data_IF_553410063377
#
_entry.id   IF_553410063377
#
_cell.length_a   1.000
_cell.length_b   1.000
_cell.length_c   1.000
_cell.angle_alpha   90.00
_cell.angle_beta   90.00
_cell.angle_gamma   90.00
#
_symmetry.space_group_name_H-M   'P 1'
#
loop_
_entity.id
_entity.type
_entity.pdbx_description
1 polymer ?
#
# COMPACT_ATOMS: atom_id res chain seq x y z
N UNK A 1 -10.93 -62.97 -46.52
CA UNK A 1 -11.04 -62.25 -45.22
C UNK A 1 -11.37 -61.11 -45.36
N UNK A 2 -13.25 -60.93 -45.03
CA UNK A 2 -13.70 -59.65 -45.05
C UNK A 2 -15.31 -59.95 -44.23
N UNK A 3 -15.07 -58.65 -43.53
CA UNK A 3 -16.45 -58.63 -42.25
C UNK A 3 -16.31 -57.32 -42.83
N UNK A 4 -18.18 -56.63 -43.71
CA UNK A 4 -19.30 -56.87 -42.60
C UNK A 4 -18.92 -55.75 -41.87
N UNK A 5 -19.92 -54.57 -41.97
CA UNK A 5 -20.87 -53.92 -41.86
C UNK A 5 -21.77 -53.15 -40.79
N UNK A 6 -22.07 -52.44 -40.75
CA UNK A 6 -22.82 -51.46 -40.00
C UNK A 6 -22.48 -50.02 -38.91
N UNK A 7 -22.68 -49.26 -39.26
CA UNK A 7 -23.52 -47.92 -40.23
C UNK A 7 -24.32 -47.29 -38.66
N UNK A 8 -24.25 -45.96 -38.89
CA UNK A 8 -25.35 -45.07 -38.05
C UNK A 8 -25.23 -43.89 -38.77
N UNK A 9 -26.27 -43.50 -38.68
CA UNK A 9 -27.09 -41.75 -39.54
C UNK A 9 -26.41 -41.00 -38.80
N UNK A 10 -26.12 -40.01 -39.47
CA UNK A 10 -26.30 -38.53 -39.00
C UNK A 10 -27.48 -37.96 -38.95
N UNK A 11 -27.86 -37.03 -37.58
CA UNK A 11 -28.52 -36.44 -37.36
C UNK A 11 -28.48 -35.54 -36.07
N UNK A 12 -28.11 -33.75 -37.02
CA UNK A 12 -27.90 -32.74 -35.79
C UNK A 12 -29.06 -32.41 -36.10
N UNK A 13 -29.84 -32.36 -34.83
CA UNK A 13 -30.54 -31.54 -33.65
C UNK A 13 -30.31 -30.12 -33.33
N UNK A 14 -30.54 -29.16 -33.82
CA UNK A 14 -29.73 -27.49 -33.20
C UNK A 14 -30.71 -27.72 -31.93
N UNK A 15 -29.47 -27.42 -30.67
CA UNK A 15 -30.27 -27.19 -29.81
C UNK A 15 -29.46 -25.47 -29.90
N UNK A 16 -30.32 -24.70 -29.98
CA UNK A 16 -29.51 -22.78 -29.94
C UNK A 16 -29.97 -22.66 -28.23
N UNK A 17 -28.62 -22.46 -27.43
CA UNK A 17 -28.84 -21.84 -26.11
C UNK A 17 -28.61 -20.65 -26.46
N UNK A 18 -29.51 -19.79 -26.12
CA UNK A 18 -29.38 -18.28 -25.58
C UNK A 18 -28.23 -17.96 -24.33
N UNK A 19 -27.03 -17.77 -25.03
CA UNK A 19 -26.67 -16.92 -23.89
C UNK A 19 -27.18 -15.67 -23.20
N UNK A 20 -27.77 -15.45 -22.55
CA UNK A 20 -28.14 -14.00 -21.75
C UNK A 20 -26.79 -13.84 -20.91
N UNK A 21 -26.75 -12.43 -20.95
CA UNK A 21 -25.85 -12.11 -19.90
C UNK A 21 -26.09 -12.03 -18.49
N UNK A 22 -25.66 -12.78 -17.74
CA UNK A 22 -25.78 -12.85 -16.12
C UNK A 22 -24.70 -11.62 -15.59
N UNK A 23 -25.86 -10.42 -15.41
CA UNK A 23 -25.67 -9.43 -14.77
C UNK A 23 -25.14 -10.01 -13.35
N UNK A 24 -23.91 -10.03 -12.72
CA UNK A 24 -24.16 -10.13 -11.49
C UNK A 24 -23.08 -8.67 -11.15
N UNK A 25 -24.12 -7.99 -10.90
CA UNK A 25 -24.03 -5.98 -10.20
C UNK A 25 -24.02 -6.73 -8.80
N UNK A 26 -22.79 -6.93 -8.09
CA UNK A 26 -23.22 -6.78 -6.76
C UNK A 26 -22.28 -5.51 -6.62
N UNK A 27 -23.37 -4.43 -5.90
CA UNK A 27 -23.12 -3.07 -5.98
C UNK A 27 -22.01 -3.12 -4.92
N UNK A 28 -20.55 -2.84 -4.70
CA UNK A 28 -19.52 -1.83 -4.23
C UNK A 28 -20.44 -0.73 -3.63
N UNK A 29 -20.61 -0.92 -2.46
CA UNK A 29 -20.66 0.16 -1.46
C UNK A 29 -19.62 0.85 -1.62
N UNK A 30 -19.69 2.42 -1.83
CA UNK A 30 -18.68 3.14 -2.64
C UNK A 30 -17.51 3.14 -1.20
N UNK A 31 -16.19 2.94 -1.67
CA UNK A 31 -15.17 3.15 -0.92
C UNK A 31 -15.08 4.72 -0.54
N UNK A 32 -14.94 5.42 0.74
CA UNK A 32 -14.90 6.43 1.44
C UNK A 32 -13.27 6.42 1.15
N UNK A 33 -13.42 7.82 0.17
CA UNK A 33 -12.35 7.90 -0.64
C UNK A 33 -11.87 8.90 0.60
N UNK A 34 -11.20 9.07 1.42
CA UNK A 34 -10.94 10.49 2.55
C UNK A 34 -9.98 11.30 1.32
N UNK A 35 -10.66 11.70 0.60
CA UNK A 35 -10.44 13.65 -0.17
C UNK A 35 -9.21 13.86 1.15
N UNK A 36 -8.33 13.88 1.16
CA UNK A 36 -7.27 14.69 1.38
C UNK A 36 -6.94 15.95 1.13
N UNK A 37 -7.94 16.79 1.34
CA UNK A 37 -8.09 18.09 0.88
C UNK A 37 -6.14 18.68 1.36
N UNK A 38 -5.60 19.68 -0.02
CA UNK A 38 -4.68 20.13 0.28
C UNK A 38 -4.22 20.30 1.50
N UNK A 39 -3.51 20.47 2.39
CA UNK A 39 -2.65 20.64 3.72
C UNK A 39 -3.86 20.80 4.38
N UNK A 40 -4.02 19.39 4.15
CA UNK A 40 -5.18 19.00 5.74
C UNK A 40 -4.43 18.06 6.45
N UNK A 41 -3.77 17.58 7.40
CA UNK A 41 -3.43 16.78 8.79
C UNK A 41 -4.06 15.38 8.36
N UNK A 42 -3.62 14.38 8.01
CA UNK A 42 -4.16 13.34 8.13
C UNK A 42 -4.43 12.74 9.94
N UNK A 43 -5.91 12.48 10.02
CA UNK A 43 -6.14 11.82 11.56
C UNK A 43 -6.35 10.79 11.21
N UNK A 44 -5.24 9.95 11.90
CA UNK A 44 -5.43 8.45 11.98
C UNK A 44 -5.97 7.97 13.54
N UNK A 45 -6.99 6.79 13.50
CA UNK A 45 -7.46 6.64 14.56
C UNK A 45 -6.38 5.73 15.44
N UNK A 46 -6.67 5.78 17.18
CA UNK A 46 -5.78 5.42 17.97
C UNK A 46 -6.06 3.98 18.45
N UNK A 47 -5.24 2.79 18.65
CA UNK A 47 -5.47 1.70 18.95
C UNK A 47 -6.67 1.99 20.64
N UNK A 48 -7.34 0.55 20.72
CA UNK A 48 -8.61 0.47 22.18
C UNK A 48 -7.52 0.61 23.14
N UNK A 49 -7.64 1.33 24.33
CA UNK A 49 -6.97 2.17 25.04
C UNK A 49 -6.68 0.29 26.04
N UNK A 50 -7.28 -0.50 25.94
CA UNK A 50 -6.91 -1.78 26.52
C UNK A 50 -5.98 -2.78 25.46
N UNK A 51 -5.44 -2.05 24.37
CA UNK A 51 -4.23 -2.45 23.85
C UNK A 51 -3.25 -1.99 23.70
N UNK A 52 -3.51 -0.28 25.01
CA UNK A 52 -2.14 0.18 25.42
C UNK A 52 -1.47 -0.36 25.97
N UNK A 53 -0.14 -1.01 25.70
CA UNK A 53 1.01 -1.86 26.59
C UNK A 53 0.88 -3.21 25.63
N UNK A 54 0.21 -3.49 24.79
CA UNK A 54 0.14 -4.44 24.34
C UNK A 54 2.10 -4.49 23.58
N UNK A 55 2.41 -5.67 22.93
CA UNK A 55 3.72 -6.42 22.17
C UNK A 55 3.58 -7.18 21.68
N UNK A 56 4.20 -7.43 20.54
CA UNK A 56 4.27 -8.31 20.00
C UNK A 56 5.51 -9.11 20.51
N UNK A 57 5.06 -10.42 19.94
CA UNK A 57 6.85 -11.79 21.21
C UNK A 57 6.89 -12.22 19.24
N UNK A 58 8.32 -13.12 19.56
CA UNK A 58 8.64 -13.85 18.31
C UNK A 58 8.85 -13.01 17.17
N UNK A 59 8.74 -14.40 16.24
CA UNK A 59 9.17 -13.58 14.76
C UNK A 59 8.42 -13.21 14.64
N UNK A 60 7.03 -12.53 15.01
CA UNK A 60 6.07 -11.41 14.10
C UNK A 60 6.43 -10.16 15.08
N UNK A 61 7.78 -10.48 16.21
CA UNK A 61 7.83 -9.11 16.71
C UNK A 61 9.44 -8.89 15.61
N UNK A 62 10.11 -9.84 15.32
CA UNK A 62 11.09 -9.48 14.47
C UNK A 62 11.31 -8.52 13.34
N UNK A 63 9.63 -9.08 12.52
CA UNK A 63 9.44 -8.59 11.26
C UNK A 63 8.69 -7.71 11.73
N UNK A 64 8.03 -7.36 12.44
CA UNK A 64 7.25 -5.69 12.65
C UNK A 64 8.63 -4.74 13.12
N UNK A 65 9.97 -5.25 13.57
CA UNK A 65 10.95 -4.20 14.10
C UNK A 65 11.83 -3.84 12.69
N UNK A 66 11.89 -5.03 11.48
CA UNK A 66 12.51 -5.27 10.77
C UNK A 66 12.28 -3.96 9.75
N UNK A 67 10.63 -3.79 9.88
CA UNK A 67 9.41 -3.13 8.94
C UNK A 67 9.74 -1.40 9.33
N UNK A 68 9.68 -1.72 10.68
CA UNK A 68 9.87 -0.39 11.58
C UNK A 68 11.48 0.16 10.90
N UNK A 69 12.08 -0.58 10.60
CA UNK A 69 13.90 0.00 10.89
C UNK A 69 14.01 0.48 9.38
N UNK A 70 13.59 0.00 8.59
CA UNK A 70 13.08 0.55 6.77
C UNK A 70 12.45 1.43 6.68
N UNK A 71 11.43 2.40 7.60
CA UNK A 71 10.44 3.02 7.48
C UNK A 71 11.50 4.25 8.22
N UNK A 72 12.32 3.91 9.42
CA UNK A 72 13.30 4.99 10.32
C UNK A 72 14.37 5.07 9.47
N UNK A 73 15.24 4.22 8.65
CA UNK A 73 15.80 4.56 7.58
C UNK A 73 15.74 5.74 6.85
N UNK A 74 14.57 5.27 6.13
CA UNK A 74 13.74 5.95 4.83
C UNK A 74 13.53 7.60 5.44
N UNK A 75 13.31 7.50 6.93
CA UNK A 75 12.59 8.81 7.11
C UNK A 75 14.13 9.55 7.33
N UNK A 76 15.35 9.21 8.32
CA UNK A 76 16.02 9.79 8.04
C UNK A 76 17.24 10.54 6.65
N UNK A 77 16.80 9.66 5.14
CA UNK A 77 17.45 10.17 3.95
C UNK A 77 15.98 11.58 3.60
N UNK A 78 15.09 11.55 4.09
CA UNK A 78 13.71 12.68 3.68
C UNK A 78 14.44 13.55 5.04
N UNK A 79 14.27 13.69 6.11
CA UNK A 79 14.43 14.75 7.26
C UNK A 79 15.32 15.75 7.01
N UNK A 80 16.28 15.72 6.16
CA UNK A 80 17.02 17.02 5.62
C UNK A 80 16.46 17.40 4.85
N UNK A 81 15.80 17.14 3.77
CA UNK A 81 15.26 18.33 2.62
C UNK A 81 14.41 19.04 2.59
N UNK A 82 14.99 20.17 2.25
CA UNK A 82 14.26 21.30 2.14
C UNK A 82 12.60 21.08 1.40
N UNK A 83 12.07 22.01 1.55
CA UNK A 83 10.98 22.38 0.64
C UNK A 83 10.79 21.95 -0.53
N UNK A 84 12.57 23.21 -1.30
CA UNK A 84 12.19 23.25 -2.18
C UNK A 84 13.09 21.84 -3.19
N UNK A 85 13.93 20.99 -2.45
CA UNK A 85 14.80 19.82 -2.65
C UNK A 85 13.62 18.78 -2.92
N UNK A 86 12.65 18.85 -2.00
CA UNK A 86 10.98 18.26 -1.40
C UNK A 86 10.35 17.81 -3.02
N UNK A 87 10.22 19.25 -3.48
CA UNK A 87 9.35 19.56 -4.95
C UNK A 87 10.30 19.34 -6.24
N UNK A 88 11.93 18.86 -6.05
CA UNK A 88 12.53 19.40 -7.33
C UNK A 88 12.15 18.06 -8.11
N UNK A 89 11.65 18.25 -9.55
CA UNK A 89 11.55 17.57 -10.89
C UNK A 89 12.98 17.10 -11.42
N UNK A 90 13.18 15.62 -11.32
CA UNK A 90 14.73 15.02 -12.20
C UNK A 90 14.40 15.72 -13.20
N UNK A 91 15.40 15.45 -14.42
CA UNK A 91 15.57 15.80 -15.74
C UNK A 91 15.36 14.75 -16.14
N UNK A 92 15.62 13.70 -16.12
CA UNK A 92 15.54 12.45 -15.81
C UNK A 92 14.25 11.78 -15.78
N UNK A 93 13.63 12.62 -15.84
CA UNK A 93 11.83 11.72 -15.48
C UNK A 93 11.32 10.96 -14.48
N UNK A 94 12.58 10.81 -13.33
CA UNK A 94 12.08 9.87 -12.15
C UNK A 94 11.43 10.74 -11.20
N UNK A 95 10.76 10.13 -10.21
CA UNK A 95 9.58 10.58 -9.49
C UNK A 95 10.36 11.35 -8.72
N UNK A 96 9.66 12.72 -7.80
CA UNK A 96 10.22 13.52 -7.05
C UNK A 96 10.63 13.14 -5.57
N UNK A 97 11.22 13.75 -4.58
CA UNK A 97 11.35 13.01 -3.77
C UNK A 97 10.06 13.56 -2.71
N UNK A 98 9.14 14.32 -3.24
CA UNK A 98 8.09 13.91 -2.53
C UNK A 98 7.32 13.31 -2.98
N UNK A 99 6.89 12.93 -4.28
CA UNK A 99 5.95 11.44 -4.71
C UNK A 99 6.45 10.18 -4.05
N UNK A 100 8.33 10.50 -3.63
CA UNK A 100 8.31 9.06 -3.25
C UNK A 100 8.08 8.98 -1.72
N UNK A 101 8.21 10.40 -1.02
CA UNK A 101 7.37 10.25 0.49
C UNK A 101 6.21 9.88 0.71
N UNK A 102 4.91 10.52 -0.31
CA UNK A 102 4.03 10.37 0.31
C UNK A 102 3.28 8.82 -0.43
N UNK A 103 4.05 8.53 -1.90
CA UNK A 103 3.63 7.17 -1.86
C UNK A 103 4.08 6.09 -1.25
N UNK A 104 5.15 6.15 -0.27
CA UNK A 104 5.67 5.32 0.29
C UNK A 104 4.69 4.93 1.28
N UNK A 105 4.38 6.35 2.13
CA UNK A 105 3.75 6.62 3.42
C UNK A 105 2.04 5.89 2.81
N UNK A 106 1.69 6.11 1.86
CA UNK A 106 0.47 6.00 1.59
C UNK A 106 0.48 4.29 1.41
N UNK A 107 1.03 4.05 0.82
CA UNK A 107 1.24 2.33 0.50
C UNK A 107 0.94 1.83 1.79
N UNK A 108 2.13 1.95 2.79
CA UNK A 108 1.95 0.90 3.73
C UNK A 108 0.60 1.20 4.48
N UNK A 109 0.14 2.69 4.55
CA UNK A 109 -1.18 3.02 5.01
C UNK A 109 -2.31 1.91 4.80
N UNK A 110 -2.69 2.35 3.50
CA UNK A 110 -3.44 1.26 2.39
C UNK A 110 -3.17 -0.01 2.83
N UNK A 111 -1.97 -0.85 2.52
CA UNK A 111 -2.14 -2.21 2.46
C UNK A 111 -2.62 -3.02 4.21
N UNK A 112 -2.04 -2.01 5.18
CA UNK A 112 -2.42 -2.22 6.53
C UNK A 112 -3.74 -1.96 7.05
N UNK A 113 -4.34 -0.96 6.55
CA UNK A 113 -5.71 -0.28 6.68
C UNK A 113 -6.96 -1.36 6.19
N UNK A 114 -6.80 -2.13 5.06
CA UNK A 114 -7.10 -2.56 3.71
C UNK A 114 -7.23 -4.42 4.76
N UNK A 115 -5.92 -4.31 5.37
CA UNK A 115 -6.10 -6.24 6.28
C UNK A 115 -6.69 -6.01 7.46
N UNK A 116 -6.82 -4.70 8.30
CA UNK A 116 -7.64 -4.41 9.39
C UNK A 116 -9.32 -4.69 9.46
N UNK A 117 -9.22 -3.76 8.56
CA UNK A 117 -11.04 -3.53 7.69
C UNK A 117 -11.26 -4.89 7.79
N UNK A 118 -10.45 -6.15 7.04
CA UNK A 118 -10.85 -7.17 6.60
C UNK A 118 -10.82 -8.13 8.25
N UNK A 119 -10.58 -7.90 8.93
CA UNK A 119 -10.19 -8.20 10.59
C UNK A 119 -11.56 -8.00 11.35
N UNK A 120 -11.45 -6.53 11.45
CA UNK A 120 -12.37 -5.67 12.12
C UNK A 120 -13.14 -4.99 11.65
N UNK A 121 -14.21 -5.30 10.33
CA UNK A 121 -14.84 -4.18 9.56
C UNK A 121 -15.83 -3.68 10.64
N UNK A 122 -16.02 -3.90 11.80
CA UNK A 122 -16.91 -2.66 12.12
C UNK A 122 -16.56 -1.41 12.87
N UNK A 123 -14.74 -1.49 13.11
CA UNK A 123 -13.89 -0.57 13.53
C UNK A 123 -12.74 0.00 12.68
N UNK A 124 -12.69 -0.41 11.31
CA UNK A 124 -11.92 -0.47 10.47
C UNK A 124 -12.40 -0.66 9.08
N UNK A 125 -11.94 0.87 8.56
CA UNK A 125 -12.33 1.06 6.94
C UNK A 125 -10.52 0.89 6.42
N UNK A 126 -10.76 0.72 4.96
CA UNK A 126 -9.22 0.95 4.27
C UNK A 126 -9.01 2.35 3.70
N UNK A 127 -7.94 2.85 4.13
CA UNK A 127 -7.36 4.11 3.76
C UNK A 127 -6.84 4.19 2.92
N UNK A 128 -7.00 4.97 1.51
CA UNK A 128 -6.76 5.23 0.05
C UNK A 128 -6.46 6.34 -0.04
N UNK A 129 -4.48 6.76 0.45
CA UNK A 129 -4.41 8.53 0.07
C UNK A 129 -3.27 8.48 -0.85
N UNK A 130 -3.11 7.11 -1.71
CA UNK A 130 -2.07 7.51 -2.81
C UNK A 130 -1.91 8.35 -3.53
N UNK A 131 -0.96 9.22 -4.15
CA UNK A 131 -0.77 9.78 -5.03
C UNK A 131 -0.77 9.47 -6.20
N UNK A 132 -1.54 10.52 -7.30
CA UNK A 132 -1.41 9.53 -8.51
C UNK A 132 -0.38 9.66 -9.29
N UNK A 133 0.05 8.36 -10.11
CA UNK A 133 1.29 8.13 -10.67
C UNK A 133 1.67 9.63 -11.57
N UNK A 134 3.37 9.84 -11.18
CA UNK A 134 4.03 10.86 -12.27
C UNK A 134 3.66 10.53 -13.96
N UNK A 135 4.12 11.58 -14.41
CA UNK A 135 4.41 13.00 -14.35
C UNK A 135 3.44 13.80 -14.27
N UNK A 136 2.54 13.51 -15.46
CA UNK A 136 1.74 15.27 -15.51
C UNK A 136 0.54 15.32 -14.94
N UNK A 137 0.16 14.22 -13.91
CA UNK A 137 -0.83 13.91 -13.05
C UNK A 137 -0.44 14.23 -11.38
N UNK A 138 0.62 14.46 -11.32
CA UNK A 138 0.98 14.41 -9.55
C UNK A 138 0.91 15.94 -9.18
N UNK A 139 -0.24 15.93 -8.13
CA UNK A 139 -0.40 17.25 -7.35
C UNK A 139 0.23 16.81 -5.77
N UNK A 140 1.13 17.27 -5.61
CA UNK A 140 1.82 17.46 -4.09
C UNK A 140 0.35 17.54 -2.95
N UNK A 141 0.18 16.58 -2.05
CA UNK A 141 -0.87 16.78 -0.82
C UNK A 141 -0.24 18.18 0.33
N UNK A 142 1.08 18.22 0.21
CA UNK A 142 1.29 19.31 1.20
C UNK A 142 3.08 20.10 0.22
N UNK A 143 2.35 20.84 -0.44
CA UNK A 143 3.61 20.95 -1.50
C UNK A 143 4.77 22.19 -0.33
N UNK A 144 4.21 22.59 0.68
CA UNK A 144 4.73 23.50 1.04
C UNK A 144 6.11 22.97 2.45
N UNK A 145 5.76 21.09 2.58
CA UNK A 145 6.38 20.92 3.57
C UNK A 145 7.92 20.32 3.21
N UNK A 146 8.24 20.83 4.18
CA UNK A 146 10.09 20.00 4.32
C UNK A 146 9.76 18.75 4.38
N UNK A 147 11.19 17.79 4.53
CA UNK A 147 10.88 16.18 4.32
C UNK A 147 11.21 16.02 5.83
N UNK A 148 11.40 16.90 6.40
CA UNK A 148 10.92 16.69 8.11
C UNK A 148 9.56 16.03 8.26
N UNK A 149 8.33 17.06 7.76
CA UNK A 149 7.36 17.23 7.75
C UNK A 149 6.89 15.64 7.51
N UNK A 150 7.32 15.06 6.19
CA UNK A 150 6.98 14.04 5.24
C UNK A 150 7.61 12.94 6.43
N UNK A 151 8.58 13.10 6.57
CA UNK A 151 9.31 11.73 8.00
C UNK A 151 8.16 12.04 9.29
N UNK A 152 7.92 13.20 9.37
CA UNK A 152 7.20 12.84 10.93
C UNK A 152 5.30 12.10 10.26
N UNK A 153 4.88 12.64 9.06
CA UNK A 153 3.67 11.72 8.43
C UNK A 153 3.93 10.40 8.44
N UNK A 154 5.37 10.04 8.19
CA UNK A 154 5.58 8.43 7.77
C UNK A 154 5.57 7.84 9.07
N UNK A 155 6.17 8.67 10.21
CA UNK A 155 6.03 8.10 11.65
C UNK A 155 5.03 7.74 11.94
N UNK A 156 3.97 8.56 11.90
CA UNK A 156 2.43 8.70 12.28
C UNK A 156 1.60 7.50 11.99
N UNK A 157 1.87 6.99 10.48
CA UNK A 157 1.49 6.10 10.07
C UNK A 157 2.09 5.03 10.34
N UNK A 158 3.29 4.88 10.59
CA UNK A 158 4.21 3.68 11.01
C UNK A 158 3.36 3.26 12.48
N UNK A 159 3.06 4.57 13.51
CA UNK A 159 2.54 4.56 15.10
C UNK A 159 1.17 4.04 14.64
N UNK A 160 0.83 3.83 13.56
CA UNK A 160 -0.89 3.48 13.00
C UNK A 160 -0.64 1.87 13.21
N UNK A 161 0.20 1.90 11.54
CA UNK A 161 0.55 0.02 11.84
C UNK A 161 0.87 -0.46 13.02
N UNK A 162 1.86 0.22 13.89
CA UNK A 162 2.09 -1.07 15.41
C UNK A 162 1.15 -0.68 16.15
N UNK A 163 0.52 0.04 16.37
CA UNK A 163 -0.66 -0.19 17.23
C UNK A 163 -1.83 -0.61 17.00
N UNK A 164 -1.81 -1.47 15.83
CA UNK A 164 -3.13 -2.23 15.18
C UNK A 164 -2.43 -3.31 15.16
N UNK A 165 -1.49 -3.59 15.23
CA UNK A 165 -0.72 -4.95 15.15
C UNK A 165 -1.03 -6.30 16.03
N UNK A 166 -1.69 -5.77 17.33
CA UNK A 166 -2.55 -6.77 17.55
C UNK A 166 -3.54 -7.51 16.98
N UNK A 167 -4.44 -6.89 16.15
CA UNK A 167 -5.18 -7.48 15.05
C UNK A 167 -4.65 -9.11 14.15
N UNK A 168 -3.48 -9.20 14.37
CA UNK A 168 -2.70 -10.28 13.55
C UNK A 168 -1.73 -10.87 14.58
N UNK A 169 -2.01 -10.69 16.10
CA UNK A 169 -1.55 -11.93 16.63
C UNK A 169 -1.41 -13.38 16.84
N UNK A 170 -2.64 -13.34 15.89
CA UNK A 170 -2.97 -15.57 16.20
C UNK A 170 -3.51 -15.44 14.59
N UNK A 171 -2.85 -14.48 13.73
CA UNK A 171 -2.39 -15.20 12.34
C UNK A 171 -1.81 -15.87 12.10
N UNK A 172 -1.29 -16.97 10.79
CA UNK A 172 -0.70 -17.51 10.34
C UNK A 172 0.77 -16.72 9.78
N UNK A 173 1.21 -16.35 10.05
CA UNK A 173 2.68 -15.51 9.31
C UNK A 173 2.49 -16.00 8.06
N UNK A 174 2.23 -17.55 7.43
CA UNK A 174 3.10 -17.94 6.02
C UNK A 174 1.62 -17.39 5.00
N UNK A 175 0.33 -17.96 5.88
CA UNK A 175 -0.93 -17.92 5.16
C UNK A 175 -1.70 -16.36 4.95
N UNK A 176 -2.18 -16.19 3.95
CA UNK A 176 -3.21 -14.82 3.65
C UNK A 176 -4.07 -14.83 4.45
N UNK A 177 -4.31 -13.34 5.85
CA UNK A 177 -5.28 -13.13 6.39
C UNK A 177 -6.48 -13.12 5.65
N UNK A 178 -7.66 -14.02 6.46
CA UNK A 178 -9.24 -14.01 6.00
C UNK A 178 -9.88 -12.34 5.09
N UNK A 179 -10.29 -12.89 4.02
CA UNK A 179 -10.36 -11.81 3.36
C UNK A 179 -9.47 -11.05 2.84
N UNK A 180 -8.33 -10.98 2.51
CA UNK A 180 -7.16 -10.67 2.10
C UNK A 180 -6.27 -11.37 1.18
N UNK A 181 -5.11 -10.81 0.04
CA UNK A 181 -4.07 -11.66 -0.20
C UNK A 181 -3.32 -11.77 0.67
N UNK A 182 -3.04 -10.90 1.27
CA UNK A 182 -1.62 -10.84 2.42
C UNK A 182 -1.83 -12.08 3.75
N UNK A 183 -0.20 -12.11 3.39
CA UNK A 183 0.38 -13.40 4.55
C UNK A 183 0.92 -11.91 4.89
N UNK A 184 1.13 -12.20 6.10
CA UNK A 184 2.16 -10.82 7.33
C UNK A 184 3.14 -10.79 6.62
N UNK A 185 4.22 -12.10 6.90
CA UNK A 185 5.42 -11.92 6.63
C UNK A 185 5.57 -11.40 4.90
N UNK A 186 4.70 -11.32 4.20
CA UNK A 186 5.15 -11.04 2.61
C UNK A 186 4.74 -9.83 3.13
N UNK A 187 3.88 -9.23 3.49
CA UNK A 187 3.57 -7.78 3.54
C UNK A 187 4.34 -6.87 4.50
N UNK A 188 5.24 -7.29 5.51
CA UNK A 188 6.14 -6.74 5.85
C UNK A 188 7.44 -7.41 5.14
N UNK A 189 7.53 -8.22 4.71
CA UNK A 189 8.59 -7.80 3.55
C UNK A 189 8.95 -7.08 2.10
N UNK A 190 7.28 -7.06 2.27
CA UNK A 190 6.98 -6.22 0.79
C UNK A 190 7.14 -4.54 1.29
N UNK A 191 7.03 -4.54 2.54
CA UNK A 191 7.39 -3.06 2.92
C UNK A 191 8.67 -2.66 3.11
N UNK A 192 9.43 -3.77 3.54
CA UNK A 192 11.00 -3.53 4.04
C UNK A 192 11.46 -3.20 2.17
N UNK A 193 11.23 -4.17 1.28
CA UNK A 193 12.32 -3.78 -0.04
C UNK A 193 11.05 -2.62 -0.49
N UNK A 194 10.10 -2.25 -0.66
CA UNK A 194 9.73 -0.77 -1.14
C UNK A 194 10.03 0.24 -0.22
N UNK A 195 10.38 0.38 0.56
CA UNK A 195 10.67 1.53 1.40
C UNK A 195 12.43 1.42 1.02
N UNK A 196 12.96 0.65 1.03
CA UNK A 196 14.69 0.17 0.67
C UNK A 196 14.55 0.86 -1.09
N UNK A 197 13.70 0.36 -2.18
CA UNK A 197 14.19 0.78 -2.85
C UNK A 197 13.71 2.43 -3.33
N UNK A 198 12.44 2.76 -3.08
CA UNK A 198 12.10 4.53 -3.40
C UNK A 198 13.23 5.13 -2.28
N UNK A 199 13.80 4.74 -1.54
CA UNK A 199 14.68 5.49 -0.86
C UNK A 199 15.98 5.49 -1.71
N UNK A 200 16.84 4.57 -1.74
CA UNK A 200 17.90 4.57 -2.86
C UNK A 200 17.40 5.48 -4.11
N UNK A 201 16.42 5.57 -4.71
CA UNK A 201 15.84 6.52 -5.83
C UNK A 201 15.72 7.96 -5.28
N UNK A 202 15.88 8.10 -3.94
CA UNK A 202 15.73 9.57 -3.00
C UNK A 202 17.50 9.85 -3.52
N UNK A 203 18.17 9.05 -2.92
CA UNK A 203 19.95 9.03 -2.31
C UNK A 203 20.55 9.65 -3.93
N UNK A 204 19.74 8.59 -4.78
CA UNK A 204 20.58 8.87 -6.01
C UNK A 204 20.33 10.21 -6.85
N UNK A 205 19.32 10.60 -6.33
CA UNK A 205 19.21 12.37 -6.90
C UNK A 205 20.32 13.53 -6.08
N UNK A 206 20.26 12.84 -5.12
CA UNK A 206 21.42 13.74 -4.44
C UNK A 206 22.89 14.07 -4.90
N UNK A 207 23.20 13.15 -6.04
CA UNK A 207 24.25 13.33 -7.08
C UNK A 207 24.61 13.55 -8.56
N UNK A 208 22.86 14.27 -8.75
CA UNK A 208 22.73 14.94 -9.87
C UNK A 208 23.26 16.29 -10.13
N UNK A 209 23.94 16.26 -11.27
CA UNK A 209 24.39 17.89 -11.30
C UNK A 209 23.23 19.42 -11.32
N UNK A 210 21.85 18.88 -11.35
CA UNK A 210 21.21 20.32 -11.26
C UNK A 210 20.46 19.85 -9.74
N UNK A 211 20.81 18.96 -8.86
CA UNK A 211 20.26 18.67 -7.80
C UNK A 211 20.33 20.03 -6.44
N UNK A 212 19.19 20.68 -6.14
CA UNK A 212 19.69 22.10 -5.49
C UNK A 212 20.12 21.78 -4.30
N UNK A 213 21.01 22.73 -4.16
CA UNK A 213 22.51 22.37 -3.41
C UNK A 213 22.35 23.91 -2.28
N UNK A 214 21.01 23.83 -1.62
CA UNK A 214 20.56 25.35 -0.25
C UNK A 214 20.90 24.18 0.91
#
# INVERSE_FOLDING_TARGET
MRISSQGLAWLTLGLLVATGPVSNTVAQEPVTELAVSTGATLSLPTPPNDKKGWAPEGEFAELLERMGDATAASREVFKPLSATQMNWRPPNGTHTPRWNAEHLAATQLRLFSQVYAALDPDHHTEISIGPEQMPDAYVPAHPTWSGAQEAEQMERIGDYVRGFAYLLEDADLDKPVKGTRWAPRKLMDLMVRHYGQHTANVEAKFTLPDWPKE
#
